data_IF_715752365825
#
_entry.id   IF_715752365825
#
_cell.length_a   1.000
_cell.length_b   1.000
_cell.length_c   1.000
_cell.angle_alpha   90.00
_cell.angle_beta   90.00
_cell.angle_gamma   90.00
#
_symmetry.space_group_name_H-M   'P 1'
#
loop_
_entity.id
_entity.type
_entity.pdbx_description
1 polymer ?
#
# COMPACT_ATOMS: atom_id res chain seq x y z
N UNK A 1 14.87 38.16 -17.06
CA UNK A 1 15.29 36.48 -17.31
C UNK A 1 15.58 35.41 -15.90
N UNK A 2 16.81 36.43 -15.12
CA UNK A 2 16.94 35.52 -14.21
C UNK A 2 15.89 34.68 -12.66
N UNK A 3 14.93 35.25 -12.90
CA UNK A 3 13.51 35.04 -12.31
C UNK A 3 12.94 33.65 -13.24
N UNK A 4 13.41 33.44 -14.45
CA UNK A 4 12.20 32.30 -15.44
C UNK A 4 13.73 31.01 -15.28
N UNK A 5 15.04 31.62 -14.92
CA UNK A 5 16.09 30.46 -14.75
C UNK A 5 15.98 29.70 -13.39
N UNK A 6 15.86 31.04 -12.66
CA UNK A 6 15.76 30.15 -11.47
C UNK A 6 14.28 29.56 -11.06
N UNK A 7 12.94 29.89 -11.29
CA UNK A 7 11.49 28.92 -11.57
C UNK A 7 12.09 27.64 -11.81
N UNK A 8 12.97 27.42 -13.24
CA UNK A 8 13.33 25.93 -13.92
C UNK A 8 13.83 25.60 -13.14
N UNK A 9 15.00 25.84 -12.65
CA UNK A 9 16.25 25.24 -11.51
C UNK A 9 15.36 24.92 -10.26
N UNK A 10 14.62 25.49 -9.60
CA UNK A 10 13.74 24.75 -8.62
C UNK A 10 12.88 23.65 -9.54
N UNK A 11 11.51 23.97 -10.16
CA UNK A 11 11.09 22.84 -10.36
C UNK A 11 11.93 21.33 -11.00
N UNK A 12 12.99 21.53 -11.22
CA UNK A 12 13.76 20.05 -12.11
C UNK A 12 14.43 19.87 -10.32
N UNK A 13 14.84 20.87 -9.24
CA UNK A 13 15.28 19.90 -8.21
C UNK A 13 13.82 19.54 -7.77
N UNK A 14 12.62 19.44 -7.49
CA UNK A 14 11.33 19.32 -7.47
C UNK A 14 11.39 18.21 -7.83
N UNK A 15 10.78 17.99 -9.21
CA UNK A 15 10.70 17.32 -9.80
C UNK A 15 11.45 16.19 -9.65
N UNK A 16 13.02 16.27 -10.17
CA UNK A 16 13.73 14.85 -9.59
C UNK A 16 13.71 14.45 -7.95
N UNK A 17 13.72 15.67 -7.20
CA UNK A 17 13.27 14.86 -5.87
C UNK A 17 11.90 14.35 -5.96
N UNK A 18 10.91 14.71 -5.76
CA UNK A 18 10.01 13.31 -6.21
C UNK A 18 9.92 12.46 -6.83
N UNK A 19 10.55 12.32 -8.02
CA UNK A 19 11.15 11.18 -9.02
C UNK A 19 11.72 10.19 -8.39
N UNK A 20 12.52 10.57 -7.31
CA UNK A 20 13.32 9.72 -6.87
C UNK A 20 12.44 9.14 -5.46
N UNK A 21 12.15 10.07 -4.73
CA UNK A 21 11.14 9.54 -4.02
C UNK A 21 9.71 8.23 -4.11
N UNK A 22 9.33 8.75 -5.11
CA UNK A 22 8.52 7.94 -6.12
C UNK A 22 8.87 6.49 -6.51
N UNK A 23 10.21 6.61 -7.18
CA UNK A 23 10.88 5.58 -7.77
C UNK A 23 11.05 4.13 -6.43
N UNK A 24 11.70 4.74 -5.24
CA UNK A 24 11.88 4.28 -4.19
C UNK A 24 10.44 3.75 -3.36
N UNK A 25 10.15 4.37 -3.70
CA UNK A 25 8.38 4.18 -3.31
C UNK A 25 7.58 2.64 -4.43
N UNK A 26 7.61 2.76 -5.04
CA UNK A 26 7.42 2.23 -5.97
C UNK A 26 8.22 0.62 -5.90
N UNK A 27 9.75 0.79 -5.55
CA UNK A 27 10.38 -0.34 -5.25
C UNK A 27 10.21 -0.97 -4.12
N UNK A 28 9.77 -0.40 -3.04
CA UNK A 28 8.92 -1.33 -2.02
C UNK A 28 7.76 -1.64 -1.69
N UNK A 29 6.83 -1.12 -2.24
CA UNK A 29 5.78 -1.82 -3.24
C UNK A 29 5.97 -2.86 -3.80
N UNK A 30 6.92 -3.24 -4.70
CA UNK A 30 7.33 -4.43 -6.08
C UNK A 30 7.75 -5.40 -4.80
N UNK A 31 8.94 -5.05 -4.01
CA UNK A 31 9.21 -6.07 -2.94
C UNK A 31 8.01 -6.66 -1.67
N UNK A 32 7.61 -6.04 -1.64
CA UNK A 32 6.30 -6.15 -0.59
C UNK A 32 5.23 -6.94 -1.24
N UNK A 33 4.93 -6.40 -2.61
CA UNK A 33 3.58 -7.66 -3.23
C UNK A 33 4.42 -8.87 -3.62
N UNK A 34 5.73 -9.10 -3.83
CA UNK A 34 6.17 -9.97 -4.34
C UNK A 34 6.58 -10.86 -2.72
N UNK A 35 6.75 -10.66 -1.74
CA UNK A 35 6.83 -11.08 -0.42
C UNK A 35 5.63 -11.95 -0.09
N UNK A 36 4.66 -11.10 0.31
CA UNK A 36 3.16 -11.66 0.39
C UNK A 36 2.65 -12.73 -0.88
N UNK A 37 3.30 -12.82 -2.01
CA UNK A 37 2.62 -13.74 -3.18
C UNK A 37 3.62 -14.85 -3.28
N UNK A 38 4.88 -14.99 -2.44
CA UNK A 38 5.79 -16.11 -1.96
C UNK A 38 5.12 -16.43 -0.59
N UNK A 39 4.91 -15.65 0.41
CA UNK A 39 4.21 -16.11 1.95
C UNK A 39 2.83 -16.72 1.86
N UNK A 40 1.64 -15.74 1.09
CA UNK A 40 0.64 -16.24 1.40
C UNK A 40 -0.02 -17.23 0.93
N UNK A 41 0.81 -18.17 -0.15
CA UNK A 41 0.44 -19.65 -0.11
C UNK A 41 1.09 -20.66 0.72
N UNK A 42 1.88 -20.43 1.83
CA UNK A 42 1.88 -21.18 2.16
C UNK A 42 1.95 -20.80 3.82
N UNK A 43 0.88 -19.69 4.03
CA UNK A 43 -0.24 -19.72 5.28
C UNK A 43 -1.20 -20.87 5.48
N UNK A 44 -0.89 -21.56 6.62
CA UNK A 44 -2.20 -22.91 6.79
C UNK A 44 -3.44 -21.74 6.52
N UNK A 45 -4.38 -22.19 6.82
CA UNK A 45 -5.94 -21.76 6.87
C UNK A 45 -5.85 -21.07 8.29
N UNK A 46 -5.83 -21.53 9.30
CA UNK A 46 -5.93 -20.63 10.77
C UNK A 46 -5.04 -19.47 10.51
N UNK A 47 -3.97 -19.68 9.92
CA UNK A 47 -2.91 -18.29 10.17
C UNK A 47 -3.37 -17.47 8.94
N UNK A 48 -4.37 -17.64 8.09
CA UNK A 48 -4.89 -16.27 7.20
C UNK A 48 -5.49 -16.39 7.90
N UNK A 49 -6.55 -16.73 8.64
CA UNK A 49 -7.67 -15.55 9.29
C UNK A 49 -6.92 -15.19 10.32
N UNK A 50 -6.25 -15.51 11.36
CA UNK A 50 -5.32 -14.55 12.08
C UNK A 50 -4.67 -13.38 11.50
N UNK A 51 -4.05 -13.31 10.33
CA UNK A 51 -3.49 -12.53 9.61
C UNK A 51 -4.49 -11.67 8.77
N UNK A 52 -5.53 -12.33 8.01
CA UNK A 52 -6.41 -11.19 8.00
C UNK A 52 -7.01 -10.44 8.81
N UNK A 53 -7.05 -10.58 10.71
CA UNK A 53 -7.82 -10.05 12.01
C UNK A 53 -7.03 -9.13 11.76
N UNK A 54 -5.96 -9.52 12.03
CA UNK A 54 -4.32 -8.53 12.40
C UNK A 54 -4.32 -7.60 11.40
N UNK A 55 -3.82 -7.46 10.11
CA UNK A 55 -3.95 -7.11 9.54
C UNK A 55 -4.87 -5.82 9.26
N UNK A 56 -6.65 -6.31 9.02
CA UNK A 56 -7.46 -5.30 9.23
C UNK A 56 -7.68 -4.39 10.61
N UNK A 57 -6.99 -4.59 11.68
CA UNK A 57 -7.23 -4.10 13.09
C UNK A 57 -5.72 -3.10 12.52
N UNK A 58 -4.45 -3.20 12.33
CA UNK A 58 -3.93 -2.12 11.99
C UNK A 58 -3.87 -1.20 10.96
N UNK A 59 -4.43 -1.33 9.73
CA UNK A 59 -5.17 -0.46 9.10
C UNK A 59 -6.14 0.26 9.83
N UNK A 60 -7.32 -0.11 10.25
CA UNK A 60 -8.16 0.43 11.07
C UNK A 60 -7.38 1.38 12.51
N UNK A 61 -6.15 0.80 13.01
CA UNK A 61 -5.72 1.79 14.22
C UNK A 61 -5.12 2.89 13.55
N UNK A 62 -4.15 2.42 11.93
CA UNK A 62 -4.05 3.89 11.59
C UNK A 62 -4.83 4.29 10.70
N UNK A 63 -6.22 4.50 10.33
CA UNK A 63 -6.74 5.33 9.85
C UNK A 63 -7.22 5.86 11.14
N UNK A 64 -7.59 5.17 12.39
CA UNK A 64 -7.77 6.44 13.56
C UNK A 64 -6.68 7.47 14.08
N UNK A 65 -5.36 7.14 13.77
CA UNK A 65 -4.49 7.97 14.04
C UNK A 65 -4.52 8.91 13.08
N UNK A 66 -5.01 9.08 11.84
CA UNK A 66 -4.97 9.84 10.59
C UNK A 66 -6.45 10.83 10.80
N UNK A 67 -7.40 10.41 11.53
CA UNK A 67 -9.17 11.05 11.65
C UNK A 67 -8.77 12.66 11.40
N UNK A 68 -7.65 13.55 12.30
CA UNK A 68 -7.65 14.47 12.39
C UNK A 68 -6.63 15.08 11.24
N UNK A 69 -5.96 14.53 10.51
CA UNK A 69 -4.89 14.64 9.27
C UNK A 69 -6.36 15.05 8.09
N UNK A 70 -5.88 15.95 7.66
CA UNK A 70 -6.56 16.30 6.07
C UNK A 70 -5.72 15.62 4.98
N UNK A 71 -6.24 14.03 4.42
CA UNK A 71 -5.51 13.62 3.78
C UNK A 71 -6.42 13.86 1.83
N UNK A 72 -5.66 13.77 0.69
CA UNK A 72 -6.07 14.05 -0.52
C UNK A 72 -7.03 12.54 -0.25
N UNK A 73 -8.37 13.02 -1.51
CA UNK A 73 -9.10 12.03 -1.72
C UNK A 73 -8.82 10.46 -1.90
N UNK A 74 -7.63 10.77 -3.25
CA UNK A 74 -7.13 9.64 -3.94
C UNK A 74 -6.19 8.96 -2.99
N UNK A 75 -5.34 9.22 -1.58
CA UNK A 75 -4.89 8.74 -1.11
C UNK A 75 -6.23 8.17 -0.25
N UNK A 76 -6.60 8.62 0.38
CA UNK A 76 -7.61 7.41 0.92
C UNK A 76 -8.33 6.72 -0.06
N UNK A 77 -9.13 6.59 -1.04
CA UNK A 77 -9.36 5.92 -2.30
C UNK A 77 -8.53 4.57 -2.28
N UNK A 78 -6.99 5.18 -2.75
CA UNK A 78 -5.89 3.82 -2.88
C UNK A 78 -5.17 3.46 -1.61
N UNK A 79 -5.72 3.10 -0.13
CA UNK A 79 -5.82 3.14 0.82
C UNK A 79 -6.77 2.04 1.22
N UNK A 80 -7.71 2.09 0.69
CA UNK A 80 -8.81 1.41 1.07
C UNK A 80 -8.83 0.27 -0.34
N UNK A 81 -8.65 0.84 -1.70
CA UNK A 81 -8.57 -0.25 -2.70
C UNK A 81 -7.06 -1.40 -2.16
N UNK A 82 -6.59 -0.62 -1.75
CA UNK A 82 -5.01 -1.95 -1.39
C UNK A 82 -4.95 -2.64 -0.45
N UNK A 83 -5.88 -2.30 0.78
CA UNK A 83 -5.92 -2.91 1.77
C UNK A 83 -7.34 -3.81 1.42
N UNK A 84 -8.19 -3.86 0.55
CA UNK A 84 -9.04 -4.73 0.28
C UNK A 84 -8.60 -5.35 -0.85
N UNK A 85 -7.91 -5.14 -1.69
CA UNK A 85 -7.14 -6.32 -2.34
C UNK A 85 -6.32 -7.54 -1.66
N UNK A 86 -5.38 -6.94 -0.56
CA UNK A 86 -4.75 -7.52 0.24
C UNK A 86 -5.43 -8.50 1.23
N UNK A 87 -6.67 -8.23 1.31
CA UNK A 87 -7.85 -8.82 2.31
C UNK A 87 -8.19 -10.06 1.46
N UNK A 88 -8.86 -9.26 0.04
CA UNK A 88 -9.52 -10.91 -0.95
C UNK A 88 -8.38 -11.90 -1.27
N UNK A 89 -7.24 -11.37 -1.05
CA UNK A 89 -5.97 -12.62 -1.06
C UNK A 89 -5.92 -13.73 -0.51
N UNK A 90 -6.14 -13.12 0.76
CA UNK A 90 -5.91 -13.97 2.12
C UNK A 90 -6.90 -14.73 1.97
N UNK A 91 -8.65 -14.30 1.74
CA UNK A 91 -9.57 -15.02 1.62
C UNK A 91 -9.97 -15.88 0.62
N UNK A 92 -8.65 -15.74 -0.71
CA UNK A 92 -9.42 -16.92 -1.54
C UNK A 92 -8.90 -18.15 -1.08
N UNK A 93 -8.08 -18.46 -0.05
CA UNK A 93 -7.79 -20.34 -0.49
C UNK A 93 -9.11 -20.47 0.41
N UNK A 94 -9.61 -19.70 1.12
CA UNK A 94 -11.14 -20.34 2.01
C UNK A 94 -12.29 -21.41 1.29
N UNK A 95 -12.17 -20.58 -0.34
CA UNK A 95 -13.04 -21.34 -1.36
C UNK A 95 -12.81 -22.42 -1.93
N UNK A 96 -10.88 -22.21 -2.04
CA UNK A 96 -10.96 -23.41 -2.60
C UNK A 96 -11.10 -24.69 -2.39
N UNK A 97 -10.97 -25.30 -0.87
CA UNK A 97 -10.90 -26.35 0.50
C UNK A 97 -12.32 -26.67 0.08
N UNK A 98 -13.45 -26.14 -0.11
CA UNK A 98 -14.72 -26.65 0.18
C UNK A 98 -15.36 -26.98 -0.98
N UNK A 99 -14.62 -27.78 -1.95
CA UNK A 99 -15.44 -28.42 -3.08
C UNK A 99 -14.42 -29.65 -3.48
N UNK A 100 -13.71 -30.52 -2.75
CA UNK A 100 -13.52 -31.77 -2.06
C UNK A 100 -13.87 -32.04 -1.21
#
# INVERSE_FOLDING_TARGET
>A
MDNVNDALEQMNRVVTANTKTMSVLGARAMVLGKFLNAVLPQLAMVQRTETTESFRQGIEETLSLMDDVRVPADYHSALLELTNTILATLGHASARHRLD
#
